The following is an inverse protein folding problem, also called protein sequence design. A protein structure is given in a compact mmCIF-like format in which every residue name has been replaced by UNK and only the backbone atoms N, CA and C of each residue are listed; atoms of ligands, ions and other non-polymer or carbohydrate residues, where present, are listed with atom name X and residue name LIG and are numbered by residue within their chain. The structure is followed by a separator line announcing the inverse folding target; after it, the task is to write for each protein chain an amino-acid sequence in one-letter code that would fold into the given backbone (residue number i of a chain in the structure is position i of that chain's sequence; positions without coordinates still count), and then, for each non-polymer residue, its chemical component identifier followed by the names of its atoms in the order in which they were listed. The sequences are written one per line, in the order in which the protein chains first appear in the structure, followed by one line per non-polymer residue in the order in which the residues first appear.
data_IF_051590032641
#
_entry.id   IF_051590032641
#
_cell.length_a   1.000
_cell.length_b   1.000
_cell.length_c   1.000
_cell.angle_alpha   90.00
_cell.angle_beta   90.00
_cell.angle_gamma   90.00
#
_symmetry.space_group_name_H-M   'P 1'
#
loop_
_entity.id
_entity.type
_entity.pdbx_description
1 polymer ?
#
# COMPACT_ATOMS: atom_id res chain seq x y z
N UNK A 1 12.99 16.28 -50.88
CA UNK A 1 13.28 15.52 -49.71
C UNK A 1 14.70 16.16 -49.02
N UNK A 2 14.35 16.99 -47.74
CA UNK A 2 15.77 17.25 -46.82
C UNK A 2 15.55 16.30 -45.26
N UNK A 3 16.76 15.33 -45.05
CA UNK A 3 16.74 14.70 -44.46
C UNK A 3 16.34 15.29 -42.90
N UNK A 4 15.77 14.87 -41.57
CA UNK A 4 15.57 15.01 -40.15
C UNK A 4 17.04 14.03 -39.87
N UNK A 5 17.65 15.13 -38.99
CA UNK A 5 19.01 14.51 -38.57
C UNK A 5 18.60 14.96 -37.05
N UNK A 6 18.18 13.32 -36.36
CA UNK A 6 18.62 13.39 -34.79
C UNK A 6 19.86 13.27 -34.35
N UNK A 7 20.36 14.40 -33.52
CA UNK A 7 22.03 14.21 -32.78
C UNK A 7 21.36 13.86 -31.65
N UNK A 8 21.76 13.06 -30.90
CA UNK A 8 21.40 12.27 -29.58
C UNK A 8 22.65 12.50 -29.00
N UNK A 9 23.14 13.27 -28.18
CA UNK A 9 24.39 13.60 -27.13
C UNK A 9 24.28 12.85 -26.18
N UNK A 10 24.77 11.70 -25.93
CA UNK A 10 24.65 11.02 -24.75
C UNK A 10 25.75 11.29 -23.54
N UNK A 11 25.75 12.31 -22.47
CA UNK A 11 26.76 12.68 -21.87
C UNK A 11 25.71 12.04 -20.52
N UNK A 12 26.12 12.13 -19.36
CA UNK A 12 25.50 11.38 -17.96
C UNK A 12 25.26 12.99 -17.26
N UNK A 13 23.61 12.95 -17.55
CA UNK A 13 23.31 14.37 -16.54
C UNK A 13 22.01 14.32 -17.56
N UNK A 14 20.87 14.09 -17.16
CA UNK A 14 19.63 13.64 -17.99
C UNK A 14 19.58 15.13 -18.10
N UNK A 15 19.61 15.84 -19.28
CA UNK A 15 19.47 17.06 -20.41
C UNK A 15 18.93 16.62 -21.57
N UNK A 16 17.64 16.32 -21.91
CA UNK A 16 17.20 16.25 -23.09
C UNK A 16 17.41 17.79 -23.64
N UNK A 17 17.47 18.05 -24.76
CA UNK A 17 17.66 18.82 -25.49
C UNK A 17 16.93 18.59 -27.07
N UNK A 18 15.96 18.97 -27.32
CA UNK A 18 15.15 18.88 -28.42
C UNK A 18 15.06 19.97 -29.35
N UNK A 19 16.17 19.91 -29.99
CA UNK A 19 16.30 20.96 -31.15
C UNK A 19 15.26 20.54 -32.53
N UNK A 20 14.44 21.59 -32.52
CA UNK A 20 14.00 21.64 -34.21
C UNK A 20 14.19 22.70 -34.70
N UNK A 21 14.56 22.21 -36.05
CA UNK A 21 15.16 23.23 -37.15
C UNK A 21 14.15 23.22 -38.13
N UNK A 22 13.87 24.69 -38.18
CA UNK A 22 12.47 25.14 -38.96
C UNK A 22 13.70 25.86 -40.25
N UNK A 23 12.61 25.89 -41.43
CA UNK A 23 13.05 25.90 -42.78
C UNK A 23 14.05 27.20 -43.11
N UNK A 24 13.74 28.11 -42.08
CA UNK A 24 14.65 29.77 -41.90
C UNK A 24 16.11 29.51 -41.06
N UNK A 25 16.29 28.71 -41.00
CA UNK A 25 17.66 28.98 -40.06
C UNK A 25 17.27 29.37 -38.39
N UNK A 26 16.00 29.45 -38.26
CA UNK A 26 16.33 29.90 -36.73
C UNK A 26 16.27 28.65 -35.79
N UNK A 27 16.61 29.11 -34.81
CA UNK A 27 16.86 28.06 -33.48
C UNK A 27 16.16 27.95 -32.27
N UNK A 28 14.80 27.54 -32.44
CA UNK A 28 14.10 27.86 -31.10
C UNK A 28 14.56 26.57 -30.26
N UNK A 29 14.85 27.40 -28.85
CA UNK A 29 15.35 26.70 -27.89
C UNK A 29 13.82 26.28 -26.97
N UNK A 30 13.08 25.33 -27.61
CA UNK A 30 11.34 25.15 -27.35
C UNK A 30 11.22 24.63 -26.18
N UNK A 31 12.20 24.12 -25.39
CA UNK A 31 12.03 23.16 -24.28
C UNK A 31 12.73 23.16 -23.32
N UNK A 32 13.21 23.85 -21.86
CA UNK A 32 14.03 23.53 -20.83
C UNK A 32 13.12 22.65 -20.15
N UNK A 33 13.00 21.92 -20.03
CA UNK A 33 12.06 20.72 -19.24
C UNK A 33 12.24 20.63 -17.52
N UNK A 34 13.43 21.52 -17.22
CA UNK A 34 13.98 21.26 -16.25
C UNK A 34 13.14 21.84 -14.56
N UNK A 35 11.77 22.40 -14.98
CA UNK A 35 10.65 22.94 -14.13
C UNK A 35 9.53 21.95 -13.84
N UNK A 36 9.88 20.83 -13.95
CA UNK A 36 8.39 19.79 -13.35
C UNK A 36 9.31 18.25 -13.05
N UNK A 37 10.27 18.59 -11.80
CA UNK A 37 10.34 18.08 -10.75
C UNK A 37 9.26 18.64 -9.56
N UNK A 38 8.29 17.91 -9.79
CA UNK A 38 6.98 17.74 -8.24
C UNK A 38 8.08 17.17 -7.53
N UNK A 39 8.60 18.30 -6.53
CA UNK A 39 8.91 17.36 -4.96
C UNK A 39 8.17 16.61 -4.85
N UNK A 40 9.19 14.59 -4.95
CA UNK A 40 8.68 13.34 -4.58
C UNK A 40 8.03 13.59 -2.75
N UNK A 41 6.90 13.85 -2.59
CA UNK A 41 6.63 13.44 -1.30
C UNK A 41 6.83 12.36 -0.64
N UNK A 42 7.78 12.01 -0.14
CA UNK A 42 7.87 10.46 0.19
C UNK A 42 7.28 9.71 1.71
N UNK A 43 6.51 9.00 2.05
CA UNK A 43 5.53 8.84 3.39
C UNK A 43 6.39 7.46 3.34
N UNK A 44 7.30 7.42 4.95
CA UNK A 44 7.00 6.13 5.52
C UNK A 44 7.00 6.04 6.88
N UNK A 45 6.86 5.17 7.21
CA UNK A 45 7.45 4.19 8.76
C UNK A 45 8.17 4.40 8.98
N UNK A 46 8.72 5.32 10.41
CA UNK A 46 9.54 5.49 11.39
C UNK A 46 9.12 4.41 12.26
N UNK A 47 9.63 3.31 13.06
CA UNK A 47 9.80 2.61 14.34
C UNK A 47 10.65 3.33 14.96
N UNK A 48 10.54 4.04 16.26
CA UNK A 48 11.35 4.40 17.25
C UNK A 48 11.26 4.11 18.34
N UNK A 49 12.67 2.85 18.43
CA UNK A 49 12.53 2.19 19.70
C UNK A 49 13.41 3.03 20.93
N UNK A 50 12.01 3.53 22.30
CA UNK A 50 13.16 4.08 22.98
C UNK A 50 14.15 3.39 23.71
N UNK A 51 14.81 3.86 24.89
CA UNK A 51 15.92 3.51 26.21
C UNK A 51 14.69 3.14 27.13
N UNK A 52 14.01 3.50 27.61
CA UNK A 52 12.63 2.88 28.15
C UNK A 52 12.23 1.33 27.95
N UNK A 53 12.62 0.74 28.94
CA UNK A 53 12.12 -0.84 29.04
C UNK A 53 10.31 -0.89 29.79
N UNK A 54 10.07 -2.21 29.27
CA UNK A 54 8.65 -2.46 29.95
C UNK A 54 9.21 -3.33 30.76
N UNK A 55 7.92 -3.43 32.08
CA UNK A 55 7.98 -4.44 32.63
C UNK A 55 8.52 -5.68 32.54
N UNK A 56 8.27 -6.06 31.10
CA UNK A 56 8.35 -7.21 30.54
C UNK A 56 9.87 -7.48 30.03
N UNK A 57 10.80 -6.18 30.31
CA UNK A 57 11.60 -6.57 30.18
C UNK A 57 12.19 -6.03 28.36
N UNK A 58 11.19 -6.04 27.75
CA UNK A 58 11.00 -5.60 26.04
C UNK A 58 11.08 -4.12 25.82
N UNK A 59 11.82 -3.77 24.86
CA UNK A 59 11.91 -2.17 24.53
C UNK A 59 10.63 -1.41 24.04
N UNK A 60 9.99 -0.18 24.85
CA UNK A 60 9.40 0.05 24.27
C UNK A 60 9.86 0.86 22.80
N UNK A 61 8.54 0.78 21.90
CA UNK A 61 8.77 1.30 20.66
C UNK A 61 7.36 2.33 20.29
N UNK A 62 7.81 3.16 19.27
CA UNK A 62 6.56 3.85 19.07
C UNK A 62 6.82 4.31 17.48
N UNK A 63 5.55 3.71 16.75
CA UNK A 63 5.35 3.93 15.51
C UNK A 63 5.53 5.33 14.88
N UNK A 64 6.13 6.00 14.02
CA UNK A 64 6.15 7.35 13.49
C UNK A 64 5.45 7.23 11.54
N UNK A 65 4.88 8.66 11.61
CA UNK A 65 4.05 8.55 10.48
C UNK A 65 5.15 9.64 9.78
N UNK A 66 6.15 9.46 8.87
CA UNK A 66 6.98 10.62 8.44
C UNK A 66 6.86 10.82 7.04
N UNK A 67 6.97 12.20 7.09
CA UNK A 67 6.54 13.16 5.33
C UNK A 67 7.85 13.26 4.90
N UNK A 68 8.60 13.80 3.68
CA UNK A 68 9.80 13.86 3.26
C UNK A 68 9.63 14.59 2.23
N UNK A 69 9.99 15.66 1.99
CA UNK A 69 10.49 16.08 0.29
C UNK A 69 10.80 15.48 -0.84
N UNK A 70 11.31 14.00 -0.60
CA UNK A 70 12.52 13.52 -1.48
C UNK A 70 13.69 12.13 -0.79
N UNK A 71 13.73 10.96 -0.99
CA UNK A 71 14.97 10.35 -0.53
C UNK A 71 16.23 10.81 -0.42
N UNK A 72 16.53 10.82 1.23
CA UNK A 72 17.12 11.93 1.69
C UNK A 72 17.22 13.42 1.59
N UNK A 73 15.71 13.42 1.59
CA UNK A 73 15.02 15.18 2.18
C UNK A 73 15.05 15.74 3.04
N UNK A 74 14.70 16.82 3.52
CA UNK A 74 14.01 16.91 4.51
C UNK A 74 13.25 16.73 5.07
N UNK A 75 12.85 16.35 6.82
CA UNK A 75 11.88 16.06 6.93
C UNK A 75 10.78 16.92 7.01
N UNK A 76 9.34 16.83 6.53
CA UNK A 76 8.02 18.15 6.26
C UNK A 76 7.54 17.42 8.03
N UNK A 77 7.18 16.71 7.93
CA UNK A 77 6.37 16.11 9.12
C UNK A 77 6.85 14.67 9.65
N UNK A 78 6.56 14.65 11.33
CA UNK A 78 7.41 13.17 11.58
C UNK A 78 6.35 13.30 13.09
N UNK A 79 5.34 12.74 12.67
CA UNK A 79 3.82 12.41 13.58
C UNK A 79 3.77 10.93 14.36
N UNK A 80 3.12 11.24 15.67
CA UNK A 80 3.68 10.09 16.17
C UNK A 80 2.31 8.89 16.13
N UNK A 81 2.35 7.69 15.25
CA UNK A 81 0.85 7.01 15.28
C UNK A 81 0.00 6.49 16.42
N UNK A 82 -1.09 6.81 16.98
CA UNK A 82 -1.78 6.31 18.47
C UNK A 82 -1.82 4.78 18.03
N UNK A 83 -1.37 4.13 19.44
CA UNK A 83 -0.80 3.10 19.95
C UNK A 83 -2.58 2.42 20.29
N UNK A 84 -3.36 3.21 20.28
CA UNK A 84 -4.77 3.25 21.47
C UNK A 84 -5.87 3.10 20.58
N UNK A 85 -5.45 3.60 18.95
CA UNK A 85 -7.13 3.27 18.45
C UNK A 85 -6.55 2.73 17.03
N UNK A 86 -7.14 2.28 16.15
CA UNK A 86 -7.22 1.58 14.71
C UNK A 86 -6.64 2.49 14.07
N UNK A 87 -5.92 1.26 12.89
CA UNK A 87 -4.94 2.20 11.86
C UNK A 87 -5.56 1.60 10.42
N UNK A 88 -6.18 2.41 9.93
CA UNK A 88 -6.63 2.09 8.60
C UNK A 88 -5.59 2.57 7.36
N UNK A 89 -4.76 2.15 6.73
CA UNK A 89 -4.00 2.71 5.81
C UNK A 89 -4.43 2.36 4.18
N UNK A 90 -4.90 3.45 3.34
CA UNK A 90 -4.95 3.38 1.82
C UNK A 90 -4.09 3.93 0.99
N UNK A 91 -3.74 3.61 -0.40
CA UNK A 91 -3.16 3.98 -1.25
C UNK A 91 -3.20 3.27 -1.87
N UNK A 92 -2.42 3.28 -3.42
CA UNK A 92 -2.61 2.76 -4.44
C UNK A 92 -1.39 1.40 -4.70
N UNK A 93 -1.46 0.57 -5.36
CA UNK A 93 0.06 -0.21 -5.39
C UNK A 93 1.50 0.60 -5.33
N UNK A 94 2.11 -0.33 -4.99
CA UNK A 94 3.37 0.43 -4.34
C UNK A 94 3.32 1.33 -3.82
N UNK A 95 2.43 1.81 -3.30
CA UNK A 95 2.58 3.06 -1.80
C UNK A 95 3.86 2.36 -1.02
N UNK A 96 4.00 0.79 -0.73
CA UNK A 96 4.45 0.05 0.67
C UNK A 96 3.90 -0.03 1.74
N UNK A 97 2.33 -0.09 1.76
CA UNK A 97 1.36 -0.10 2.19
C UNK A 97 1.46 -1.78 3.31
N UNK A 98 2.28 -2.77 2.39
CA UNK A 98 1.86 -4.45 2.62
C UNK A 98 3.86 -4.43 3.67
N UNK A 99 4.45 -3.43 3.16
CA UNK A 99 5.57 -3.30 3.95
C UNK A 99 5.30 -2.44 5.69
N UNK A 100 4.56 -1.39 5.35
CA UNK A 100 4.23 -0.58 6.81
C UNK A 100 3.51 -1.99 7.57
N UNK A 101 2.75 -2.78 7.07
CA UNK A 101 1.98 -3.43 8.04
C UNK A 101 2.86 -4.68 8.50
N UNK A 102 3.49 -5.38 7.87
CA UNK A 102 4.62 -5.91 8.27
C UNK A 102 5.39 -5.79 9.28
N UNK A 103 5.80 -4.43 9.04
CA UNK A 103 7.21 -3.50 9.72
C UNK A 103 6.11 -3.47 11.09
N UNK A 104 5.15 -3.24 10.89
CA UNK A 104 4.13 -3.18 12.46
C UNK A 104 3.82 -4.33 13.19
N UNK A 105 3.69 -5.42 12.27
CA UNK A 105 3.80 -6.86 13.16
C UNK A 105 5.12 -7.04 13.48
N UNK A 106 6.31 -7.47 12.47
CA UNK A 106 7.32 -7.72 13.44
C UNK A 106 7.80 -7.01 14.89
N UNK A 107 7.12 -5.91 14.70
CA UNK A 107 7.64 -5.30 16.06
C UNK A 107 6.04 -4.45 17.24
N UNK A 108 5.24 -5.40 16.55
CA UNK A 108 4.04 -5.58 17.54
C UNK A 108 4.02 -5.79 18.88
N UNK A 109 5.30 -7.01 19.55
CA UNK A 109 5.78 -7.26 20.96
C UNK A 109 6.22 -5.72 21.68
N UNK A 110 7.00 -4.84 20.60
CA UNK A 110 7.65 -3.44 21.30
C UNK A 110 6.64 -2.51 21.26
N UNK A 111 5.51 -2.85 20.34
CA UNK A 111 4.64 -1.43 20.10
C UNK A 111 3.74 -2.03 20.98
N UNK A 112 3.30 -3.06 21.18
CA UNK A 112 1.59 -3.27 21.71
C UNK A 112 1.83 -4.37 23.58
N UNK A 113 3.22 -4.83 23.02
CA UNK A 113 3.32 -6.23 24.00
C UNK A 113 3.05 -5.81 25.62
N UNK A 114 3.12 -5.10 26.14
CA UNK A 114 2.44 -4.76 27.21
C UNK A 114 0.79 -4.78 27.94
N UNK A 115 -0.08 -4.71 26.48
CA UNK A 115 -1.05 -4.52 26.66
C UNK A 115 -1.62 -5.61 26.12
N UNK A 116 -0.81 -6.76 25.04
CA UNK A 116 -1.69 -7.72 24.16
C UNK A 116 -0.14 -8.62 24.37
N UNK A 117 -0.18 -9.31 25.91
CA UNK A 117 1.16 -10.26 25.92
C UNK A 117 1.19 -11.31 24.80
N UNK A 118 -0.12 -11.95 24.04
CA UNK A 118 0.22 -12.71 22.70
C UNK A 118 0.72 -12.10 21.84
N UNK A 119 0.93 -13.12 20.78
CA UNK A 119 1.43 -13.03 19.10
C UNK A 119 0.21 -12.16 18.43
N UNK A 120 0.85 -11.17 17.69
CA UNK A 120 0.00 -10.65 16.50
C UNK A 120 -1.15 -12.01 15.74
N UNK A 121 -1.99 -11.23 15.44
CA UNK A 121 -3.01 -12.25 14.10
C UNK A 121 -2.63 -11.64 12.75
N UNK A 122 -1.78 -12.62 11.49
CA UNK A 122 -2.28 -11.57 10.48
C UNK A 122 -2.36 -12.38 9.47
N UNK A 123 -3.74 -11.77 9.08
CA UNK A 123 -4.24 -12.21 7.67
C UNK A 123 -4.04 -11.35 6.34
N UNK A 124 -3.48 -12.02 5.85
CA UNK A 124 -3.33 -11.47 4.26
C UNK A 124 -4.52 -11.37 3.25
N UNK A 125 -5.01 -10.86 2.61
CA UNK A 125 -6.05 -10.93 1.26
C UNK A 125 -5.28 -11.76 0.32
N UNK A 126 -3.84 -12.08 -0.03
CA UNK A 126 -3.83 -12.97 -1.29
C UNK A 126 -3.54 -14.17 -0.67
N UNK A 127 -3.00 -14.39 0.66
CA UNK A 127 -2.22 -15.63 1.35
C UNK A 127 -3.74 -16.57 1.11
N UNK A 128 -3.61 -18.02 1.39
CA UNK A 128 -5.19 -19.12 0.81
C UNK A 128 -5.49 -19.31 2.50
N UNK A 129 -6.21 -19.60 2.92
CA UNK A 129 -7.10 -19.13 4.02
C UNK A 129 -6.37 -21.03 4.82
N UNK A 130 -6.01 -21.74 4.45
CA UNK A 130 -4.91 -22.48 5.29
C UNK A 130 -3.72 -22.07 5.89
N UNK A 131 -3.06 -21.05 4.94
CA UNK A 131 -1.76 -20.42 5.55
C UNK A 131 -1.97 -19.70 6.68
N UNK A 132 -3.59 -18.83 7.31
CA UNK A 132 -4.07 -18.06 8.67
C UNK A 132 -3.58 -18.97 9.20
N UNK A 133 -4.10 -20.60 9.43
CA UNK A 133 -4.90 -21.43 9.95
C UNK A 133 -2.91 -22.01 10.65
N UNK A 134 -2.46 -22.54 9.94
CA UNK A 134 -1.34 -23.34 9.50
C UNK A 134 -0.03 -22.00 10.50
N UNK A 135 0.09 -21.30 9.41
CA UNK A 135 1.25 -20.30 9.96
C UNK A 135 0.75 -19.17 10.87
N UNK A 136 0.32 -19.32 11.82
CA UNK A 136 -0.60 -18.19 12.91
C UNK A 136 -0.05 -18.75 14.06
N UNK A 137 -0.57 -18.05 15.50
CA UNK A 137 -0.11 -18.18 16.58
C UNK A 137 -0.99 -19.08 17.37
N UNK A 138 -2.43 -19.34 16.14
CA UNK A 138 -3.54 -19.87 17.03
C UNK A 138 -3.33 -21.84 17.37
N UNK A 139 -2.68 -22.68 16.75
CA UNK A 139 -2.11 -23.85 16.63
C UNK A 139 -1.25 -23.95 17.90
N UNK A 140 -0.53 -22.94 18.23
CA UNK A 140 0.10 -22.83 19.53
C UNK A 140 -0.64 -22.64 20.54
N UNK A 141 -1.77 -21.61 20.57
CA UNK A 141 -2.60 -21.07 21.65
C UNK A 141 -3.65 -22.43 22.10
N UNK A 142 -3.78 -23.14 20.80
CA UNK A 142 -4.98 -24.35 21.19
C UNK A 142 -4.26 -25.35 21.77
N UNK A 143 -2.87 -25.75 21.45
CA UNK A 143 -2.48 -27.10 22.02
C UNK A 143 -1.94 -26.77 23.47
N UNK A 144 -1.82 -25.16 23.72
CA UNK A 144 -1.26 -24.78 25.12
C UNK A 144 -2.73 -24.43 25.85
N UNK A 145 -3.49 -23.89 25.52
CA UNK A 145 -5.36 -24.28 25.86
C UNK A 145 -5.59 -25.65 26.61
N UNK A 146 -4.83 -26.37 27.59
CA UNK A 146 -5.35 -27.46 27.99
C UNK A 146 -6.58 -27.63 28.39
N UNK A 147 -7.67 -27.72 27.60
CA UNK A 147 -9.19 -27.97 28.29
C UNK A 147 -9.10 -29.63 27.58
N UNK A 148 -8.82 -30.22 29.03
CA UNK A 148 -9.05 -31.85 28.50
C UNK A 148 -10.20 -32.62 27.90
N UNK A 149 -10.86 -31.88 27.10
CA UNK A 149 -11.74 -32.01 26.13
C UNK A 149 -11.57 -31.93 24.78
N UNK A 150 -11.12 -31.17 24.36
CA UNK A 150 -10.71 -31.00 23.23
C UNK A 150 -9.79 -31.03 22.43
N UNK A 151 -9.64 -31.50 21.15
CA UNK A 151 -9.07 -32.31 20.37
C UNK A 151 -7.75 -31.89 19.80
N UNK A 152 -6.76 -32.43 19.76
CA UNK A 152 -5.40 -31.63 19.32
C UNK A 152 -5.58 -31.06 17.60
N UNK A 153 -5.04 -30.13 17.98
CA UNK A 153 -4.84 -29.58 16.10
C UNK A 153 -5.11 -30.01 15.12
N UNK A 154 -3.94 -30.84 15.39
CA UNK A 154 -3.75 -31.62 13.99
C UNK A 154 -4.97 -33.00 13.67
N UNK A 155 -5.63 -32.74 14.78
CA UNK A 155 -7.20 -33.74 14.38
C UNK A 155 -8.50 -32.87 14.12
N UNK A 156 -8.33 -31.52 14.37
CA UNK A 156 -9.36 -30.59 13.79
C UNK A 156 -9.70 -30.84 12.10
N UNK A 157 -10.77 -30.60 11.65
CA UNK A 157 -11.55 -30.47 10.99
C UNK A 157 -10.90 -29.33 10.20
N UNK A 158 -11.13 -28.59 8.70
CA UNK A 158 -10.56 -27.59 8.48
C UNK A 158 -11.83 -26.22 8.73
N UNK A 159 -12.61 -26.73 8.65
CA UNK A 159 -14.05 -25.49 8.72
C UNK A 159 -13.66 -25.37 10.70
N UNK A 160 -13.25 -26.22 11.58
CA UNK A 160 -13.46 -26.09 13.00
C UNK A 160 -12.08 -25.22 13.44
N UNK A 161 -10.93 -25.43 12.50
CA UNK A 161 -9.56 -24.51 12.46
C UNK A 161 -9.99 -22.88 12.00
N UNK A 162 -11.09 -22.58 10.99
CA UNK A 162 -11.47 -21.36 10.81
C UNK A 162 -12.39 -21.11 11.52
N UNK A 163 -12.79 -21.67 12.84
CA UNK A 163 -14.14 -20.51 13.41
C UNK A 163 -13.09 -20.48 14.43
N UNK A 164 -12.02 -21.18 14.71
CA UNK A 164 -11.14 -20.94 16.43
C UNK A 164 -9.92 -19.41 16.17
N UNK A 165 -10.00 -18.92 14.69
CA UNK A 165 -9.54 -17.54 14.67
C UNK A 165 -10.11 -16.64 15.14
N UNK A 166 -11.61 -16.08 14.97
CA UNK A 166 -12.38 -15.17 15.82
C UNK A 166 -11.89 -15.34 17.22
N UNK A 167 -12.44 -16.72 17.85
CA UNK A 167 -11.72 -16.98 18.67
C UNK A 167 -10.86 -16.97 19.97
N UNK A 168 -9.41 -16.74 19.37
CA UNK A 168 -8.17 -16.78 19.46
C UNK A 168 -8.54 -15.11 19.90
N UNK A 169 -8.65 -14.44 19.06
CA UNK A 169 -9.19 -13.18 19.42
C UNK A 169 -9.56 -12.46 19.99
N UNK A 170 -10.80 -12.91 20.47
CA UNK A 170 -11.71 -12.55 21.17
C UNK A 170 -11.16 -13.07 22.83
N UNK A 171 -10.56 -14.04 22.92
CA UNK A 171 -10.13 -14.71 24.69
C UNK A 171 -9.07 -14.29 24.36
N UNK A 172 -7.89 -13.62 23.73
CA UNK A 172 -6.61 -13.33 23.84
C UNK A 172 -6.78 -11.88 24.08
N UNK A 173 -7.29 -11.13 23.23
CA UNK A 173 -7.37 -9.45 22.81
C UNK A 173 -6.15 -9.10 21.74
N UNK A 174 -5.49 -10.03 21.16
CA UNK A 174 -4.93 -10.17 20.14
C UNK A 174 -5.29 -8.85 18.97
N UNK A 175 -3.89 -8.04 18.63
CA UNK A 175 -3.76 -7.01 17.50
C UNK A 175 -4.06 -7.82 16.05
N UNK A 176 -4.64 -7.30 15.68
CA UNK A 176 -4.88 -8.44 14.13
C UNK A 176 -4.38 -7.42 13.14
N UNK A 177 -3.87 -7.90 12.27
CA UNK A 177 -3.12 -7.60 10.74
C UNK A 177 -4.04 -7.61 9.88
N UNK A 178 -4.35 -6.78 9.22
CA UNK A 178 -5.17 -7.60 7.55
C UNK A 178 -4.44 -6.76 6.77
N UNK A 179 -3.79 -7.09 5.73
CA UNK A 179 -3.27 -6.46 4.73
C UNK A 179 -4.09 -6.99 3.59
N UNK A 180 -4.01 -6.19 2.25
CA UNK A 180 -4.96 -6.42 1.11
C UNK A 180 -6.43 -6.62 1.09
N UNK A 181 -7.26 -5.54 2.13
CA UNK A 181 -8.19 -5.96 2.46
C UNK A 181 -9.41 -5.78 1.58
N UNK A 182 -9.20 -4.96 0.41
CA UNK A 182 -9.78 -5.12 -1.06
C UNK A 182 -9.95 -6.11 -1.64
N UNK A 183 -9.10 -7.41 -1.59
CA UNK A 183 -8.94 -8.54 -1.90
C UNK A 183 -9.81 -9.71 -1.17
N UNK A 184 -10.06 -9.29 -0.61
CA UNK A 184 -11.21 -9.96 0.64
C UNK A 184 -12.19 -10.02 -0.06
N UNK A 185 -13.25 -11.74 -0.23
CA UNK A 185 -14.21 -12.07 -0.64
C UNK A 185 -14.62 -13.18 0.19
N UNK A 186 -16.44 -13.65 -0.37
CA UNK A 186 -16.55 -14.60 0.45
C UNK A 186 -16.68 -15.29 1.83
N UNK A 187 -15.88 -16.45 2.28
CA UNK A 187 -16.00 -16.86 3.16
C UNK A 187 -14.39 -16.63 4.42
N UNK A 188 -13.79 -15.94 3.38
CA UNK A 188 -12.21 -15.46 4.15
C UNK A 188 -12.65 -14.05 4.03
N UNK A 189 -13.59 -13.11 3.69
CA UNK A 189 -14.14 -11.98 4.60
C UNK A 189 -15.00 -12.22 5.56
N UNK A 190 -15.68 -12.91 5.59
CA UNK A 190 -16.83 -13.57 7.02
C UNK A 190 -15.58 -13.87 8.27
N UNK A 191 -14.56 -14.14 7.78
CA UNK A 191 -13.97 -14.96 9.11
C UNK A 191 -12.59 -13.76 9.48
N UNK A 192 -12.60 -12.68 8.46
CA UNK A 192 -11.39 -11.13 8.89
C UNK A 192 -12.62 -10.47 9.48
N UNK A 193 -13.37 -10.66 8.89
CA UNK A 193 -14.79 -9.53 9.85
C UNK A 193 -15.24 -10.55 11.50
N UNK A 194 -15.33 -11.62 11.56
CA UNK A 194 -15.33 -12.24 12.72
C UNK A 194 -14.34 -12.25 13.64
N UNK A 195 -12.86 -12.14 12.95
CA UNK A 195 -11.57 -11.74 13.61
C UNK A 195 -11.79 -10.35 14.19
N UNK A 196 -11.85 -9.05 13.76
CA UNK A 196 -11.71 -7.93 14.00
C UNK A 196 -12.77 -7.30 14.66
N UNK A 197 -14.27 -7.93 14.42
CA UNK A 197 -14.95 -7.64 15.74
C UNK A 197 -14.63 -7.23 17.39
N UNK A 198 -13.86 -8.90 17.52
CA UNK A 198 -13.47 -8.70 19.10
C UNK A 198 -12.24 -7.97 18.94
N UNK A 199 -12.01 -7.36 18.23
CA UNK A 199 -10.35 -6.92 18.19
C UNK A 199 -10.75 -5.15 18.23
N UNK A 200 -9.33 -4.94 19.72
CA UNK A 200 -9.68 -3.67 20.03
C UNK A 200 -8.61 -2.54 19.59
N UNK A 201 -7.49 -3.19 18.99
CA UNK A 201 -6.92 -2.77 17.98
C UNK A 201 -6.57 -3.36 16.68
N UNK A 202 -6.28 -3.23 15.80
CA UNK A 202 -6.06 -3.81 14.35
C UNK A 202 -5.45 -2.78 13.34
N UNK A 203 -5.08 -3.21 12.45
CA UNK A 203 -4.21 -2.51 10.87
C UNK A 203 -4.53 -3.04 9.99
N UNK A 204 -5.03 -2.06 8.90
CA UNK A 204 -5.63 -2.93 8.21
C UNK A 204 -5.08 -2.60 6.83
N UNK A 205 -4.55 -2.61 5.68
CA UNK A 205 -4.44 -1.69 4.20
C UNK A 205 -5.93 -2.24 2.81
N UNK A 206 -5.67 -1.19 2.64
CA UNK A 206 -6.45 -1.44 1.55
C UNK A 206 -5.92 -0.72 -0.04
N UNK A 207 -6.26 -0.66 -1.26
CA UNK A 207 -6.11 -0.11 -2.14
C UNK A 207 -6.36 1.68 -2.24
N UNK A 208 -7.77 1.49 -2.14
CA UNK A 208 -9.08 2.38 -1.42
C UNK A 208 -9.71 2.34 -0.55
N UNK A 209 -10.43 3.28 -0.13
CA UNK A 209 -11.47 3.11 0.93
C UNK A 209 -12.32 2.64 0.24
N UNK A 210 -12.90 3.40 -0.36
CA UNK A 210 -14.35 2.36 -1.08
C UNK A 210 -13.96 1.46 -2.39
N UNK A 211 -12.96 0.44 -2.08
CA UNK A 211 -12.67 -0.83 -2.86
C UNK A 211 -12.66 -1.82 -1.06
N UNK A 212 -12.85 -1.64 -0.26
CA UNK A 212 -13.30 -1.97 0.88
C UNK A 212 -14.57 -2.64 0.90
N UNK A 213 -14.99 -4.47 1.04
CA UNK A 213 -15.96 -4.99 1.04
C UNK A 213 -17.12 -4.06 1.74
N UNK A 214 -18.63 -3.35 1.72
CA UNK A 214 -19.18 -2.71 2.37
C UNK A 214 -19.87 -3.32 3.69
N UNK A 215 -19.60 -4.46 4.09
CA UNK A 215 -19.92 -5.23 5.23
C UNK A 215 -18.70 -5.22 6.19
N UNK A 216 -17.35 -5.41 5.71
CA UNK A 216 -15.80 -4.68 6.64
C UNK A 216 -16.11 -3.15 6.50
N UNK A 217 -16.09 -2.63 5.98
CA UNK A 217 -15.95 -1.26 5.57
C UNK A 217 -16.28 -0.53 6.54
N UNK A 218 -18.36 -0.79 7.35
CA UNK A 218 -19.34 -0.71 8.16
C UNK A 218 -18.53 -0.79 9.95
N UNK A 219 -17.57 -2.28 10.17
CA UNK A 219 -16.89 -2.88 11.36
C UNK A 219 -15.38 -1.73 11.50
N UNK A 220 -14.79 -1.29 10.26
CA UNK A 220 -14.07 -0.84 10.26
C UNK A 220 -13.65 0.62 10.55
N UNK A 221 -14.92 1.42 10.41
CA UNK A 221 -15.30 2.65 9.93
C UNK A 221 -16.20 2.86 11.80
N UNK A 222 -16.90 1.79 12.21
CA UNK A 222 -17.34 1.81 13.81
C UNK A 222 -16.33 2.64 14.43
N UNK A 223 -14.89 2.05 14.77
CA UNK A 223 -14.15 2.91 15.95
C UNK A 223 -13.44 4.17 16.18
N UNK A 224 -14.13 4.78 14.47
CA UNK A 224 -13.56 5.78 14.27
C UNK A 224 -11.72 5.52 14.00
N UNK A 225 -11.15 5.13 12.84
CA UNK A 225 -9.53 4.60 12.50
C UNK A 225 -8.89 5.96 12.37
N UNK A 226 -7.30 5.69 12.52
CA UNK A 226 -6.60 6.72 12.17
C UNK A 226 -6.05 6.19 10.60
N UNK A 227 -6.54 7.25 9.69
CA UNK A 227 -6.63 7.07 8.70
C UNK A 227 -5.28 7.53 7.73
N UNK A 228 -4.26 6.64 7.03
CA UNK A 228 -3.59 7.14 6.38
C UNK A 228 -3.65 6.69 5.23
N UNK A 229 -3.28 8.03 4.44
CA UNK A 229 -3.49 7.77 2.86
C UNK A 229 -2.01 7.87 2.20
N UNK A 230 -1.46 6.61 1.79
CA UNK A 230 0.19 6.87 1.21
C UNK A 230 -0.32 6.73 -0.23
N UNK A 231 0.40 8.15 -0.81
CA UNK A 231 0.62 8.29 -1.99
C UNK A 231 0.92 7.48 -2.66
N UNK A 232 1.35 6.49 -4.08
CA UNK A 232 1.79 6.14 -5.04
C UNK A 232 2.17 6.94 -6.12
N UNK A 233 3.29 7.35 -6.05
CA UNK A 233 4.00 7.50 -7.75
C UNK A 233 3.92 6.57 -8.54
N UNK A 234 3.16 5.94 -9.23
CA UNK A 234 3.06 4.77 -10.10
C UNK A 234 2.98 5.84 -11.30
N UNK A 235 3.56 5.67 -12.52
CA UNK A 235 3.98 6.25 -13.63
C UNK A 235 2.52 6.07 -14.74
N UNK A 236 1.47 5.83 -13.76
CA UNK A 236 -0.10 5.50 -14.99
C UNK A 236 -0.22 6.84 -15.24
N UNK A 237 -0.04 7.76 -14.60
CA UNK A 237 -0.06 9.30 -15.36
C UNK A 237 0.84 9.90 -15.72
N UNK A 238 1.76 9.26 -15.83
CA UNK A 238 3.25 9.34 -16.80
C UNK A 238 2.69 8.95 -18.63
N UNK A 239 2.60 7.86 -18.36
CA UNK A 239 1.50 7.31 -19.65
C UNK A 239 1.06 8.21 -20.57
N UNK A 240 0.01 8.74 -19.53
CA UNK A 240 -0.90 9.35 -20.37
C UNK A 240 -0.20 10.64 -20.87
N UNK A 241 0.49 11.71 -20.33
CA UNK A 241 1.23 12.99 -20.76
C UNK A 241 2.11 12.77 -22.12
N UNK A 242 2.88 10.70 -21.61
CA UNK A 242 3.95 10.81 -22.61
C UNK A 242 3.16 10.52 -23.97
N UNK A 243 1.93 9.79 -24.26
CA UNK A 243 1.39 9.55 -25.34
C UNK A 243 0.79 11.14 -25.70
N UNK A 244 0.80 12.12 -25.38
CA UNK A 244 0.02 13.18 -25.67
C UNK A 244 1.34 13.67 -26.21
N UNK A 245 2.23 14.36 -25.47
CA UNK A 245 3.87 14.25 -26.32
C UNK A 245 4.03 13.58 -27.34
N UNK A 246 3.92 12.27 -27.35
CA UNK A 246 4.32 11.75 -28.74
C UNK A 246 3.26 12.33 -29.47
N UNK A 247 1.96 12.42 -29.80
CA UNK A 247 1.04 13.11 -30.57
C UNK A 247 1.34 14.41 -31.16
N UNK A 248 1.65 15.14 -29.92
CA UNK A 248 2.35 16.64 -30.01
C UNK A 248 3.45 16.57 -31.43
N UNK A 249 4.12 15.59 -31.21
CA UNK A 249 5.54 15.41 -31.65
C UNK A 249 5.05 15.07 -33.12
N UNK A 250 4.04 14.25 -33.49
CA UNK A 250 3.90 13.62 -34.74
C UNK A 250 2.98 15.12 -35.33
N UNK A 251 2.36 15.95 -34.78
CA UNK A 251 1.61 17.18 -35.48
C UNK A 251 2.76 17.71 -35.97
N UNK A 252 4.01 18.23 -35.16
CA UNK A 252 4.95 18.90 -35.39
C UNK A 252 5.76 18.50 -36.89
N UNK A 253 5.58 17.14 -36.89
CA UNK A 253 6.50 16.82 -37.69
C UNK A 253 5.58 16.77 -39.36
N UNK A 254 4.72 16.89 -39.01
CA UNK A 254 3.17 16.71 -40.55
C UNK A 254 2.41 15.47 -40.68
N UNK A 255 2.32 14.74 -39.32
CA UNK A 255 2.00 13.34 -39.59
C UNK A 255 0.93 13.52 -38.73
N UNK A 256 -0.55 13.96 -40.07
CA UNK A 256 -1.22 14.28 -39.16
C UNK A 256 -2.40 13.52 -39.04
N UNK A 257 -2.30 12.18 -39.98
CA UNK A 257 -3.74 11.16 -40.11
C UNK A 257 -3.23 10.48 -38.85
N UNK A 258 -1.62 9.98 -38.19
CA UNK A 258 -1.31 9.52 -37.26
C UNK A 258 -1.30 10.06 -36.03
N UNK A 259 -1.36 11.39 -35.58
CA UNK A 259 -1.61 11.88 -34.61
C UNK A 259 -2.89 11.98 -34.18
N UNK A 260 -3.85 12.11 -35.28
CA UNK A 260 -5.61 11.85 -35.43
C UNK A 260 -5.72 10.45 -34.62
N UNK A 261 -5.13 9.80 -35.38
CA UNK A 261 -5.28 8.08 -34.84
C UNK A 261 -5.02 7.69 -33.52
N UNK A 262 -4.15 8.18 -33.12
CA UNK A 262 -3.28 7.64 -31.56
C UNK A 262 -4.14 8.53 -30.89
N UNK A 263 -4.28 9.61 -30.80
CA UNK A 263 -4.92 10.57 -30.55
C UNK A 263 -5.82 10.00 -30.11
N UNK A 264 -7.22 9.63 -31.08
CA UNK A 264 -8.08 9.17 -31.36
C UNK A 264 -8.22 7.50 -30.40
N UNK A 265 -7.81 6.65 -30.83
CA UNK A 265 -7.10 5.50 -29.56
C UNK A 265 -6.91 5.93 -28.07
N UNK A 266 -6.15 6.70 -27.68
CA UNK A 266 -5.63 7.22 -26.50
C UNK A 266 -7.04 7.77 -26.11
N UNK A 267 -7.90 8.70 -26.52
CA UNK A 267 -8.95 9.68 -26.25
C UNK A 267 -10.04 8.42 -25.98
N UNK A 268 -10.47 7.22 -26.64
CA UNK A 268 -11.50 6.41 -26.69
C UNK A 268 -10.80 4.95 -25.29
N UNK A 269 -9.47 5.07 -25.47
CA UNK A 269 -8.98 4.26 -24.22
C UNK A 269 -8.93 4.47 -22.95
N UNK A 270 -9.08 6.21 -22.92
CA UNK A 270 -9.20 7.08 -21.66
C UNK A 270 -10.76 7.14 -20.83
N UNK A 271 -11.50 5.84 -21.86
CA UNK A 271 -13.09 5.80 -21.17
C UNK A 271 -12.67 5.33 -19.76
N UNK A 272 -13.71 5.79 -18.57
CA UNK A 272 -14.10 5.23 -17.17
C UNK A 272 -14.02 4.27 -16.55
N UNK A 273 -13.96 3.31 -17.49
CA UNK A 273 -14.19 1.78 -17.27
C UNK A 273 -12.60 0.96 -17.55
N UNK A 274 -11.44 1.60 -18.52
CA UNK A 274 -10.25 1.40 -18.73
C UNK A 274 -9.40 1.02 -18.12
N UNK A 275 -9.53 1.98 -17.06
CA UNK A 275 -8.23 1.96 -15.97
C UNK A 275 -8.89 0.90 -15.04
N UNK A 276 -9.26 -0.15 -15.28
CA UNK A 276 -9.64 -0.98 -13.99
C UNK A 276 -9.24 -2.54 -14.75
N UNK A 277 -7.71 -2.31 -14.29
CA UNK A 277 -7.15 -4.05 -14.43
C UNK A 277 -6.33 -3.58 -12.77
N UNK A 278 -7.48 -4.26 -11.73
CA UNK A 278 -7.31 -4.76 -10.53
C UNK A 278 -8.51 -5.25 -9.87
#
# INVERSE_FOLDING_TARGET
MKGLFLLCETRLLVSLRIFLFLPHGQLLDVFNINSIYFAQIMEYLKIRVGSRKRKDGTPYAVPLYVRKTRKYGKTLEEEPISRKRPILMVGAHGSGKTRWVERLHEKAKEIWGAKVPVEPLYLSGLTPLSAWMDGGPVPNWWNGSKKKSEPLWYKLRQWEKTDLLPRYVAETGAVVFLDDAHKLTGRKLDIAKRCLMPAKIWVVSSSQENRIPPSLRIELMRPDPQVYELSSDVAYDRTGAFIWIFVGMLLIAGFWELAIAVGGLKALAAGRRATRQD
#
